data_IF_594987833289
#
_entry.id   IF_594987833289
#
_cell.length_a   1.000
_cell.length_b   1.000
_cell.length_c   1.000
_cell.angle_alpha   90.00
_cell.angle_beta   90.00
_cell.angle_gamma   90.00
#
_symmetry.space_group_name_H-M   'P 1'
#
loop_
_entity.id
_entity.type
_entity.pdbx_description
1 polymer ?
#
# COMPACT_ATOMS: atom_id res chain seq x y z
N UNK A 1 54.22 -14.00 -35.27
CA UNK A 1 53.79 -14.05 -33.79
C UNK A 1 53.75 -15.42 -33.73
N UNK A 2 54.03 -16.65 -33.26
CA UNK A 2 54.53 -17.98 -33.20
C UNK A 2 53.70 -19.07 -33.01
N UNK A 3 53.73 -20.34 -33.52
CA UNK A 3 52.69 -21.37 -34.09
C UNK A 3 52.59 -22.70 -33.36
N UNK A 4 51.38 -23.07 -34.08
CA UNK A 4 51.67 -24.79 -33.96
C UNK A 4 51.73 -25.48 -33.50
N UNK A 5 51.17 -26.51 -32.76
CA UNK A 5 50.62 -28.15 -33.06
C UNK A 5 52.20 -28.66 -32.29
N UNK A 6 51.30 -30.06 -31.81
CA UNK A 6 51.57 -31.62 -31.66
C UNK A 6 53.32 -31.69 -31.94
N UNK A 7 53.93 -32.80 -30.64
CA UNK A 7 54.22 -33.96 -30.75
C UNK A 7 54.20 -34.88 -29.56
N UNK A 8 54.29 -36.26 -29.24
CA UNK A 8 53.87 -37.12 -28.50
C UNK A 8 55.25 -37.53 -28.09
N UNK A 9 56.14 -37.92 -26.93
CA UNK A 9 57.43 -38.70 -27.07
C UNK A 9 57.42 -39.04 -25.31
N UNK A 10 57.33 -40.07 -24.93
CA UNK A 10 57.39 -41.01 -23.77
C UNK A 10 58.71 -40.81 -23.13
N UNK A 11 59.23 -40.75 -21.91
CA UNK A 11 60.08 -41.44 -21.46
C UNK A 11 60.59 -41.68 -19.78
N UNK A 12 60.50 -42.21 -19.55
CA UNK A 12 60.75 -42.90 -17.84
C UNK A 12 62.73 -42.86 -17.76
N UNK A 13 62.87 -41.89 -17.13
CA UNK A 13 64.23 -41.94 -16.35
C UNK A 13 63.41 -42.42 -14.84
N UNK A 14 64.21 -43.56 -15.24
CA UNK A 14 64.70 -44.27 -13.39
C UNK A 14 66.26 -43.34 -12.96
N UNK A 15 66.13 -43.09 -11.82
CA UNK A 15 67.47 -42.86 -11.04
C UNK A 15 66.82 -42.27 -9.69
N UNK A 16 67.48 -43.55 -8.67
CA UNK A 16 67.20 -43.79 -7.32
C UNK A 16 68.00 -42.73 -6.54
N UNK A 17 67.96 -41.71 -5.87
CA UNK A 17 69.04 -41.60 -4.51
C UNK A 17 67.97 -40.85 -3.28
N UNK A 18 67.48 -41.52 -2.18
CA UNK A 18 67.60 -41.43 -0.39
C UNK A 18 68.26 -39.87 -0.21
N UNK A 19 67.49 -39.41 0.31
CA UNK A 19 67.48 -39.53 1.84
C UNK A 19 66.51 -38.31 2.52
N UNK A 20 65.57 -38.58 2.93
CA UNK A 20 65.38 -37.09 4.15
C UNK A 20 64.13 -37.09 4.61
N UNK A 21 63.89 -37.40 5.78
CA UNK A 21 62.53 -36.96 6.79
C UNK A 21 61.05 -37.21 6.35
N UNK A 22 60.09 -38.18 5.81
CA UNK A 22 58.72 -37.80 6.11
C UNK A 22 58.51 -37.10 7.70
N UNK A 23 58.03 -36.42 7.28
CA UNK A 23 57.15 -35.83 8.64
C UNK A 23 55.84 -36.27 7.91
N UNK A 24 55.64 -37.16 9.22
CA UNK A 24 54.31 -37.81 9.47
C UNK A 24 53.04 -37.07 9.72
N UNK A 25 51.85 -36.78 8.00
CA UNK A 25 50.76 -36.32 8.59
C UNK A 25 49.81 -37.77 8.88
N UNK A 26 49.59 -37.48 10.38
CA UNK A 26 48.98 -37.82 11.39
C UNK A 26 47.29 -37.76 11.06
N UNK A 27 47.00 -38.85 9.90
CA UNK A 27 45.53 -38.77 9.89
C UNK A 27 44.60 -39.96 11.18
N UNK A 28 44.01 -39.19 11.99
CA UNK A 28 43.37 -39.69 12.84
C UNK A 28 42.07 -40.58 12.21
N UNK A 29 42.10 -41.70 11.59
CA UNK A 29 41.01 -42.55 11.44
C UNK A 29 40.54 -42.59 12.93
N UNK A 30 39.22 -41.61 12.72
CA UNK A 30 38.01 -41.78 13.80
C UNK A 30 37.54 -43.21 13.36
N UNK A 31 37.73 -43.94 14.28
CA UNK A 31 37.21 -45.33 14.77
C UNK A 31 35.48 -44.89 14.85
N UNK A 32 34.68 -45.75 13.93
CA UNK A 32 33.17 -45.37 13.90
C UNK A 32 32.84 -45.70 15.96
N UNK A 33 32.29 -45.26 16.57
CA UNK A 33 31.57 -45.48 17.79
C UNK A 33 30.97 -47.12 17.75
N UNK A 34 31.60 -47.92 18.82
CA UNK A 34 31.68 -49.58 18.63
C UNK A 34 29.95 -49.39 18.88
N UNK A 35 28.99 -49.09 19.57
CA UNK A 35 27.89 -49.08 19.45
C UNK A 35 26.97 -48.81 18.35
N UNK A 36 26.89 -48.68 17.08
CA UNK A 36 26.65 -48.34 16.23
C UNK A 36 27.28 -50.09 15.40
N UNK A 37 28.06 -50.45 15.52
CA UNK A 37 28.29 -52.07 15.23
C UNK A 37 27.00 -52.87 15.33
N UNK A 38 26.17 -52.32 16.67
CA UNK A 38 24.95 -53.17 16.97
C UNK A 38 23.75 -53.02 15.93
N UNK A 39 23.81 -51.78 15.13
CA UNK A 39 22.60 -51.36 14.33
C UNK A 39 22.20 -52.51 13.32
N UNK A 40 21.12 -52.57 12.79
CA UNK A 40 21.17 -52.88 10.90
C UNK A 40 21.05 -52.18 10.06
N UNK A 41 21.21 -52.61 8.84
CA UNK A 41 21.31 -52.03 7.58
C UNK A 41 22.11 -50.32 7.74
N UNK A 42 22.08 -49.41 7.08
CA UNK A 42 22.45 -48.32 6.89
C UNK A 42 22.94 -47.39 8.02
N UNK A 43 22.14 -47.58 9.30
CA UNK A 43 22.42 -47.20 10.64
C UNK A 43 23.81 -47.59 10.91
N UNK A 44 24.41 -48.53 10.61
CA UNK A 44 25.83 -48.99 11.02
C UNK A 44 27.18 -48.02 10.54
N UNK A 45 26.68 -47.60 9.52
CA UNK A 45 27.45 -46.24 9.00
C UNK A 45 27.00 -44.81 8.63
N UNK A 46 26.02 -45.03 9.62
CA UNK A 46 25.33 -43.31 8.79
C UNK A 46 26.21 -41.92 9.54
N UNK A 47 26.57 -41.63 8.60
CA UNK A 47 27.96 -40.38 8.97
C UNK A 47 26.86 -39.36 10.01
N UNK A 48 25.92 -39.25 10.84
CA UNK A 48 25.05 -38.72 11.49
C UNK A 48 25.14 -38.84 13.00
N UNK A 49 24.98 -40.05 12.39
CA UNK A 49 25.28 -41.37 14.04
C UNK A 49 26.52 -40.86 14.68
N UNK A 50 27.94 -41.18 13.45
CA UNK A 50 28.87 -41.12 14.15
C UNK A 50 29.17 -39.97 15.14
N UNK A 51 28.89 -39.29 15.13
CA UNK A 51 29.08 -38.03 16.60
C UNK A 51 28.78 -38.30 18.14
N UNK A 52 27.87 -38.93 17.64
CA UNK A 52 27.50 -39.89 19.41
C UNK A 52 28.15 -40.89 19.78
N UNK A 53 29.21 -40.55 20.72
CA UNK A 53 29.80 -41.67 21.50
C UNK A 53 28.88 -42.83 21.98
N UNK A 54 28.00 -42.49 22.53
CA UNK A 54 27.09 -43.58 22.96
C UNK A 54 25.79 -43.77 23.11
N UNK A 55 25.32 -44.88 23.26
CA UNK A 55 23.99 -45.04 22.59
C UNK A 55 22.57 -44.40 23.36
N UNK A 56 23.31 -44.22 24.71
CA UNK A 56 22.35 -42.92 25.47
C UNK A 56 22.29 -41.59 24.88
N UNK A 57 23.31 -41.20 24.46
CA UNK A 57 23.43 -39.71 23.76
C UNK A 57 22.83 -39.85 22.57
N UNK A 58 22.40 -40.88 21.70
CA UNK A 58 21.60 -40.83 20.51
C UNK A 58 20.14 -40.92 21.32
N UNK A 59 19.59 -41.78 22.06
CA UNK A 59 18.06 -42.01 22.90
C UNK A 59 17.83 -40.83 23.70
N UNK A 60 18.87 -40.13 24.06
CA UNK A 60 18.56 -38.70 24.87
C UNK A 60 18.58 -37.45 23.04
N UNK A 61 19.19 -37.20 22.12
CA UNK A 61 18.99 -36.42 21.39
C UNK A 61 17.39 -36.69 20.50
N UNK A 62 17.61 -38.25 20.50
CA UNK A 62 16.07 -38.45 19.91
C UNK A 62 14.72 -38.14 20.97
N UNK A 63 14.87 -38.38 22.32
CA UNK A 63 14.16 -37.77 23.21
C UNK A 63 13.81 -36.24 23.33
N UNK A 64 15.03 -35.47 22.94
CA UNK A 64 14.82 -34.39 23.13
C UNK A 64 14.27 -33.56 22.01
N UNK A 65 14.45 -34.61 20.53
CA UNK A 65 14.10 -33.81 18.94
C UNK A 65 12.63 -34.24 19.51
N UNK A 66 12.06 -35.49 19.45
CA UNK A 66 10.76 -35.93 20.13
C UNK A 66 10.04 -34.59 20.88
N UNK A 67 10.70 -34.31 21.81
CA UNK A 67 10.10 -33.04 22.91
C UNK A 67 10.32 -31.52 22.36
N UNK A 68 11.31 -31.39 21.54
CA UNK A 68 11.24 -30.27 20.94
C UNK A 68 9.81 -30.39 19.22
N UNK A 69 9.73 -31.47 18.91
CA UNK A 69 8.96 -31.88 17.82
C UNK A 69 7.62 -31.25 18.56
N UNK A 70 7.63 -31.64 19.75
CA UNK A 70 6.06 -31.63 20.33
C UNK A 70 6.04 -30.44 21.09
N UNK A 71 6.84 -29.68 21.64
CA UNK A 71 6.85 -28.03 21.38
C UNK A 71 6.85 -27.32 20.49
N UNK A 72 7.35 -27.94 19.21
CA UNK A 72 7.20 -26.99 18.42
C UNK A 72 5.93 -27.38 17.51
N UNK A 73 4.38 -28.12 17.94
CA UNK A 73 3.43 -28.31 17.28
C UNK A 73 2.45 -27.29 18.41
N UNK A 74 3.02 -26.71 19.33
CA UNK A 74 2.21 -25.90 20.13
C UNK A 74 2.39 -24.68 19.53
N UNK A 75 3.75 -24.28 18.68
CA UNK A 75 4.00 -22.79 18.00
C UNK A 75 4.36 -22.83 16.53
N UNK A 76 4.30 -23.77 15.99
CA UNK A 76 4.70 -22.99 14.44
C UNK A 76 3.74 -23.80 13.77
N UNK A 77 3.38 -22.56 12.87
CA UNK A 77 2.73 -22.82 11.65
C UNK A 77 3.14 -23.84 10.18
N UNK A 78 2.95 -24.18 10.16
CA UNK A 78 3.56 -25.28 8.64
C UNK A 78 3.20 -24.44 7.33
N UNK A 79 4.18 -24.57 6.55
CA UNK A 79 4.01 -23.21 5.26
C UNK A 79 3.82 -24.14 4.72
N UNK A 80 2.29 -24.38 3.51
CA UNK A 80 2.69 -25.29 2.37
C UNK A 80 3.81 -25.22 1.41
N UNK A 81 3.66 -25.88 1.00
CA UNK A 81 5.29 -26.16 0.17
C UNK A 81 4.41 -25.70 -1.64
N UNK A 82 4.67 -25.59 -3.14
CA UNK A 82 3.87 -25.46 -4.03
C UNK A 82 3.05 -26.48 -4.25
N UNK A 83 3.21 -27.38 -4.41
CA UNK A 83 2.52 -28.85 -4.06
C UNK A 83 1.62 -28.89 -3.09
N UNK A 84 1.65 -28.19 -2.29
CA UNK A 84 0.49 -28.37 -1.06
C UNK A 84 -0.97 -28.50 -1.30
N UNK A 85 -1.68 -29.53 -0.76
CA UNK A 85 -3.32 -29.68 -0.94
C UNK A 85 -3.84 -28.16 -0.51
N UNK A 86 -4.95 -28.16 -1.46
CA UNK A 86 -6.29 -27.15 -0.35
C UNK A 86 -6.32 -27.05 0.72
N UNK A 87 -6.62 -28.43 1.70
CA UNK A 87 -6.71 -29.09 3.00
C UNK A 87 -5.42 -28.08 3.52
N UNK A 88 -3.66 -28.42 3.50
CA UNK A 88 -3.15 -27.88 3.85
C UNK A 88 -2.70 -26.56 3.77
N UNK A 89 -2.99 -26.04 3.03
CA UNK A 89 -3.05 -24.53 2.58
C UNK A 89 -4.23 -23.68 3.16
N UNK A 90 -5.53 -24.08 3.58
CA UNK A 90 -6.50 -23.86 4.25
C UNK A 90 -5.95 -24.00 5.73
N UNK A 91 -5.63 -25.35 6.13
CA UNK A 91 -5.15 -25.15 7.64
C UNK A 91 -4.23 -24.11 8.37
N UNK A 92 -3.08 -24.42 7.54
CA UNK A 92 -2.02 -22.71 7.31
C UNK A 92 -2.85 -21.38 7.19
N UNK A 93 -3.82 -21.08 6.46
CA UNK A 93 -4.50 -19.30 6.41
C UNK A 93 -5.17 -19.30 7.84
N UNK A 94 -5.60 -20.61 8.01
CA UNK A 94 -6.85 -21.07 9.11
C UNK A 94 -6.17 -20.29 10.60
N UNK A 95 -4.36 -20.70 10.49
CA UNK A 95 -3.45 -20.96 11.36
C UNK A 95 -2.83 -19.74 11.96
N UNK A 96 -2.63 -18.81 10.42
CA UNK A 96 -2.63 -17.31 10.54
C UNK A 96 -3.21 -16.16 10.72
N UNK A 97 -4.74 -16.73 11.18
CA UNK A 97 -5.57 -15.88 11.17
C UNK A 97 -6.54 -15.42 10.23
N UNK A 98 -6.17 -16.25 8.99
CA UNK A 98 -7.71 -15.93 8.20
C UNK A 98 -9.20 -16.61 8.59
N UNK A 99 -10.17 -15.78 8.36
CA UNK A 99 -10.98 -15.85 8.78
C UNK A 99 -11.73 -17.39 8.14
N UNK A 100 -12.53 -18.29 8.22
CA UNK A 100 -12.98 -19.53 7.68
C UNK A 100 -14.06 -18.92 6.69
N UNK A 101 -14.62 -17.69 6.66
CA UNK A 101 -15.44 -17.14 5.75
C UNK A 101 -15.34 -15.93 5.44
N UNK A 102 -15.39 -15.52 4.15
CA UNK A 102 -15.58 -14.12 3.54
C UNK A 102 -16.53 -13.08 4.94
N UNK A 103 -17.65 -13.77 5.19
CA UNK A 103 -18.43 -13.10 5.92
C UNK A 103 -18.27 -12.72 7.83
N UNK A 104 -17.09 -13.01 8.08
CA UNK A 104 -16.95 -13.33 9.30
C UNK A 104 -15.57 -11.83 9.71
N UNK A 105 -15.45 -11.18 8.38
CA UNK A 105 -14.48 -10.27 8.40
C UNK A 105 -15.46 -9.33 9.22
N UNK A 106 -14.52 -8.61 10.00
CA UNK A 106 -15.21 -7.40 10.71
C UNK A 106 -15.06 -6.20 10.53
N UNK A 107 -16.27 -5.07 10.39
CA UNK A 107 -15.92 -4.11 9.92
C UNK A 107 -15.10 -3.03 11.01
N UNK A 108 -14.25 -2.18 11.10
CA UNK A 108 -13.49 -1.51 12.54
C UNK A 108 -15.02 -0.13 12.49
N UNK A 109 -14.88 0.57 13.43
CA UNK A 109 -15.41 1.45 14.05
C UNK A 109 -14.29 2.93 13.10
N UNK A 110 -15.44 2.86 12.57
CA UNK A 110 -15.08 3.75 11.30
C UNK A 110 -14.95 5.41 11.96
N UNK A 111 -13.96 6.17 11.57
CA UNK A 111 -13.88 7.37 12.14
C UNK A 111 -14.72 9.01 10.74
N UNK A 112 -15.07 7.82 9.53
CA UNK A 112 -15.86 8.77 9.24
C UNK A 112 -17.48 9.56 9.00
N UNK A 113 -17.93 10.09 8.76
CA UNK A 113 -18.82 10.79 8.84
C UNK A 113 -20.17 9.76 8.25
N UNK A 114 -21.18 9.62 8.75
CA UNK A 114 -22.08 8.91 8.33
C UNK A 114 -22.42 9.11 6.40
N UNK A 115 -22.55 7.87 5.65
CA UNK A 115 -22.43 7.96 4.69
C UNK A 115 -20.96 8.39 3.26
N UNK A 116 -20.67 8.03 3.97
CA UNK A 116 -19.22 7.99 3.68
C UNK A 116 -17.75 6.96 3.95
N UNK A 117 -17.38 6.46 2.94
CA UNK A 117 -16.66 4.96 3.01
C UNK A 117 -17.61 3.89 2.10
N UNK A 118 -16.91 3.17 2.49
CA UNK A 118 -17.86 1.99 1.80
C UNK A 118 -19.05 1.58 1.81
N UNK A 119 -19.81 1.56 0.77
CA UNK A 119 -21.42 0.93 1.00
C UNK A 119 -21.22 -0.17 1.16
N UNK A 120 -22.42 -1.24 1.43
CA UNK A 120 -22.33 -2.44 1.87
C UNK A 120 -22.15 -3.35 1.28
N UNK A 121 -22.53 -3.29 -0.18
CA UNK A 121 -21.70 -3.80 -1.93
C UNK A 121 -20.45 -3.91 -1.55
N UNK A 122 -19.56 -2.56 -1.79
CA UNK A 122 -18.22 -2.53 -1.51
C UNK A 122 -17.57 -3.00 -0.62
N UNK A 123 -17.68 -3.45 0.79
CA UNK A 123 -17.89 -3.70 1.88
C UNK A 123 -18.25 -5.31 1.98
N UNK A 124 -18.96 -6.41 1.11
CA UNK A 124 -18.86 -7.08 1.00
C UNK A 124 -18.07 -7.83 -0.34
N UNK A 125 -17.37 -6.68 -1.29
CA UNK A 125 -16.49 -7.38 -2.02
C UNK A 125 -15.42 -7.12 -2.03
N UNK A 126 -14.79 -6.33 -0.75
CA UNK A 126 -13.74 -6.29 -0.15
C UNK A 126 -13.44 -7.43 0.81
N UNK A 127 -14.67 -7.79 1.12
CA UNK A 127 -14.63 -9.07 2.42
C UNK A 127 -14.33 -10.55 1.41
N UNK A 128 -15.06 -10.46 0.34
CA UNK A 128 -14.72 -11.60 -0.41
C UNK A 128 -13.15 -11.78 -1.39
N UNK A 129 -12.68 -10.27 -1.49
CA UNK A 129 -11.56 -10.46 -1.95
C UNK A 129 -10.28 -10.76 -0.73
N UNK A 130 -10.46 -10.14 0.10
CA UNK A 130 -9.62 -10.30 1.42
C UNK A 130 -9.88 -11.68 1.97
N UNK A 131 -11.15 -12.56 1.66
CA UNK A 131 -10.81 -13.77 2.14
C UNK A 131 -10.23 -15.09 0.73
N UNK A 132 -10.67 -14.27 -0.49
CA UNK A 132 -9.78 -14.92 -1.79
C UNK A 132 -7.96 -14.92 -1.62
N UNK A 133 -7.68 -13.40 -0.97
CA UNK A 133 -6.14 -13.03 -1.38
C UNK A 133 -5.62 -13.67 0.28
N UNK A 134 -6.62 -14.86 1.10
CA UNK A 134 -5.93 -14.86 2.42
C UNK A 134 -5.53 -13.77 3.11
N UNK A 135 -5.94 -13.08 3.36
CA UNK A 135 -6.20 -12.01 4.51
C UNK A 135 -6.06 -12.54 5.92
N UNK A 136 -5.39 -11.53 6.74
CA UNK A 136 -5.74 -11.73 7.96
C UNK A 136 -6.58 -11.00 8.68
N UNK A 137 -7.47 -11.16 9.75
CA UNK A 137 -8.49 -9.99 10.55
C UNK A 137 -7.82 -8.77 10.90
N UNK A 138 -6.57 -9.00 11.18
CA UNK A 138 -5.60 -7.44 11.27
C UNK A 138 -5.29 -6.83 10.05
N UNK A 139 -5.20 -7.75 9.34
CA UNK A 139 -4.72 -6.54 7.70
C UNK A 139 -5.78 -6.42 6.97
N UNK A 140 -6.95 -7.00 7.55
CA UNK A 140 -8.17 -6.39 6.76
C UNK A 140 -8.62 -5.52 7.60
N UNK A 141 -8.53 -5.28 9.15
CA UNK A 141 -9.10 -4.21 9.97
C UNK A 141 -7.38 -2.98 9.39
N UNK A 142 -6.61 -3.06 9.57
CA UNK A 142 -5.13 -1.98 9.53
C UNK A 142 -5.66 -1.39 8.21
N UNK A 143 -6.09 -2.27 7.14
CA UNK A 143 -6.50 -2.00 5.99
C UNK A 143 -7.82 -0.43 5.79
N UNK A 144 -9.21 -0.99 6.75
CA UNK A 144 -9.95 -0.06 6.56
C UNK A 144 -9.67 1.11 7.55
N UNK A 145 -8.32 1.03 8.16
CA UNK A 145 -8.16 2.24 9.43
C UNK A 145 -7.16 3.29 8.44
N UNK A 146 -6.61 2.35 7.65
CA UNK A 146 -5.74 3.36 6.82
C UNK A 146 -6.44 3.61 5.31
N UNK A 147 -7.61 3.38 4.81
CA UNK A 147 -8.66 3.74 4.33
C UNK A 147 -9.27 4.96 4.95
N UNK A 148 -9.71 4.91 5.53
CA UNK A 148 -10.20 5.84 6.50
C UNK A 148 -9.63 6.75 6.77
N UNK A 149 -8.40 6.76 7.15
CA UNK A 149 -7.49 8.19 7.03
C UNK A 149 -6.83 8.76 6.26
N UNK A 150 -7.18 8.28 4.62
CA UNK A 150 -6.76 8.42 3.16
C UNK A 150 -7.99 9.45 3.07
N UNK A 151 -9.08 8.75 3.33
CA UNK A 151 -10.49 9.63 2.78
C UNK A 151 -10.66 10.54 3.59
N UNK A 152 -10.44 10.91 4.78
CA UNK A 152 -10.43 12.08 5.63
C UNK A 152 -9.01 13.31 5.40
N UNK A 153 -8.05 12.71 5.07
CA UNK A 153 -7.14 13.60 4.68
C UNK A 153 -7.43 14.02 3.24
N UNK A 154 -8.05 13.02 2.21
CA UNK A 154 -8.47 13.51 0.81
C UNK A 154 -9.25 14.73 1.00
N UNK A 155 -10.46 14.82 1.94
CA UNK A 155 -11.19 15.83 2.76
C UNK A 155 -11.02 16.68 3.29
N UNK A 156 -9.89 16.98 3.67
CA UNK A 156 -9.52 18.10 4.20
C UNK A 156 -8.62 18.60 3.25
N UNK A 157 -7.37 17.98 2.34
CA UNK A 157 -7.14 18.62 1.24
C UNK A 157 -7.42 19.34 0.13
N UNK A 158 -8.65 18.62 -0.47
CA UNK A 158 -9.74 18.98 -0.61
C UNK A 158 -10.37 20.13 -0.65
N UNK A 159 -10.75 20.70 1.04
CA UNK A 159 -11.28 21.65 1.70
C UNK A 159 -9.95 22.84 1.53
N UNK A 160 -8.67 22.57 1.89
CA UNK A 160 -7.52 23.68 2.15
C UNK A 160 -7.66 23.98 0.09
N UNK A 161 -7.74 23.14 -0.47
CA UNK A 161 -7.37 23.51 -2.17
C UNK A 161 -8.58 24.13 -3.03
N UNK A 162 -9.83 24.24 -2.16
CA UNK A 162 -10.79 25.70 -2.47
C UNK A 162 -10.06 26.39 -1.83
N UNK A 163 -10.39 26.12 -0.53
CA UNK A 163 -10.04 27.69 0.19
C UNK A 163 -8.55 28.50 -0.20
N UNK A 164 -7.80 27.71 -0.60
CA UNK A 164 -6.16 28.63 -1.35
C UNK A 164 -7.32 29.14 -2.65
N UNK A 165 -7.31 28.14 -3.93
CA UNK A 165 -7.35 28.75 -4.77
C UNK A 165 -8.71 29.90 -4.93
N UNK A 166 -9.69 30.07 -4.24
CA UNK A 166 -10.88 30.73 -3.65
C UNK A 166 -9.62 32.29 -3.24
N UNK A 167 -9.05 32.21 -2.46
CA UNK A 167 -7.90 33.71 -1.98
C UNK A 167 -7.30 33.79 -3.20
N UNK A 168 -6.50 33.13 -4.26
CA UNK A 168 -5.89 33.40 -4.94
C UNK A 168 -6.39 33.54 -6.23
N UNK A 169 -7.53 33.75 -6.67
CA UNK A 169 -8.65 34.20 -7.47
C UNK A 169 -9.08 35.26 -6.96
N UNK A 170 -9.36 35.29 -5.67
CA UNK A 170 -9.75 36.93 -5.66
C UNK A 170 -8.40 37.96 -5.52
N UNK A 171 -7.26 37.75 -5.17
CA UNK A 171 -6.21 38.42 -5.18
C UNK A 171 -5.66 38.77 -6.49
N UNK A 172 -6.13 37.49 -7.41
CA UNK A 172 -6.01 37.89 -9.41
C UNK A 172 -6.98 38.86 -9.76
N UNK A 173 -8.29 38.57 -9.46
CA UNK A 173 -9.53 39.59 -9.70
C UNK A 173 -9.02 40.89 -9.27
N UNK A 174 -8.53 41.18 -8.07
CA UNK A 174 -8.33 42.61 -7.82
C UNK A 174 -7.47 42.97 -8.38
N UNK A 175 -6.16 42.01 -8.80
CA UNK A 175 -4.88 42.58 -9.74
C UNK A 175 -5.21 42.91 -10.76
N UNK A 176 -5.90 42.03 -11.48
CA UNK A 176 -6.08 42.21 -13.47
C UNK A 176 -7.24 43.01 -13.46
N UNK A 177 -8.14 43.63 -12.77
CA UNK A 177 -9.17 44.63 -12.91
C UNK A 177 -9.10 45.97 -11.88
N UNK A 178 -8.26 46.17 -11.21
CA UNK A 178 -8.23 46.78 -10.62
C UNK A 178 -9.80 47.87 -10.02
N UNK A 179 -9.46 49.00 -10.73
CA UNK A 179 -10.65 50.21 -10.28
C UNK A 179 -12.45 49.64 -10.76
N UNK A 180 -11.86 48.71 -11.51
CA UNK A 180 -13.28 48.13 -12.84
C UNK A 180 -13.85 46.97 -11.67
N UNK A 181 -12.85 46.17 -10.80
CA UNK A 181 -13.09 44.99 -9.90
C UNK A 181 -14.90 44.99 -9.52
N UNK A 182 -15.05 45.96 -8.33
CA UNK A 182 -16.81 45.89 -8.47
C UNK A 182 -17.65 45.99 -9.91
N UNK A 183 -17.05 46.32 -10.60
CA UNK A 183 -18.31 46.16 -12.23
C UNK A 183 -17.51 44.75 -12.75
N UNK A 184 -16.74 44.53 -12.89
CA UNK A 184 -16.66 42.97 -13.34
C UNK A 184 -17.27 41.78 -12.24
N UNK A 185 -17.51 42.17 -11.26
CA UNK A 185 -17.87 41.72 -10.17
C UNK A 185 -19.55 41.33 -10.02
N UNK A 186 -19.97 42.36 -10.39
CA UNK A 186 -21.34 42.52 -10.75
C UNK A 186 -21.77 41.89 -11.86
N UNK A 187 -20.80 41.93 -13.16
CA UNK A 187 -20.88 41.56 -14.24
C UNK A 187 -21.39 39.67 -14.09
N UNK A 188 -20.12 39.11 -13.27
CA UNK A 188 -19.78 37.37 -12.95
C UNK A 188 -21.04 37.26 -12.38
N UNK A 189 -21.46 37.95 -11.27
CA UNK A 189 -22.86 37.93 -10.53
C UNK A 189 -23.99 37.45 -11.61
N UNK A 190 -24.59 38.42 -12.41
CA UNK A 190 -24.95 38.18 -13.62
C UNK A 190 -24.81 36.93 -14.66
N UNK A 191 -23.74 36.64 -14.62
CA UNK A 191 -23.44 35.57 -15.82
C UNK A 191 -23.91 34.44 -14.96
N UNK A 192 -23.11 34.48 -13.79
CA UNK A 192 -23.17 33.01 -12.70
C UNK A 192 -25.17 33.05 -12.40
N UNK A 193 -25.91 34.20 -12.35
CA UNK A 193 -26.96 33.61 -12.51
C UNK A 193 -27.91 33.21 -13.97
N UNK A 194 -27.39 33.94 -14.47
CA UNK A 194 -28.07 33.18 -16.35
C UNK A 194 -27.54 31.33 -16.36
N UNK A 195 -26.49 31.04 -15.50
CA UNK A 195 -26.34 29.38 -16.05
C UNK A 195 -27.12 28.59 -14.22
N UNK A 196 -27.81 29.32 -13.89
CA UNK A 196 -28.27 28.28 -12.51
C UNK A 196 -27.66 28.84 -11.39
N UNK A 197 -27.02 29.31 -10.90
CA UNK A 197 -26.75 30.87 -10.16
C UNK A 197 -25.88 29.68 -9.09
N UNK A 198 -26.13 29.53 -8.00
CA UNK A 198 -25.05 29.23 -6.65
C UNK A 198 -24.81 27.86 -6.61
N UNK A 199 -25.90 26.92 -7.57
CA UNK A 199 -26.10 25.05 -7.90
C UNK A 199 -25.22 25.08 -8.37
N UNK A 200 -24.89 25.82 -9.76
CA UNK A 200 -23.85 26.12 -10.50
C UNK A 200 -22.74 26.00 -10.45
N UNK A 201 -22.39 27.22 -9.58
CA UNK A 201 -20.89 27.48 -8.83
C UNK A 201 -20.64 26.15 -8.27
N UNK A 202 -21.35 25.53 -7.38
CA UNK A 202 -20.98 24.45 -6.67
C UNK A 202 -20.51 23.66 -7.16
N UNK A 203 -21.03 23.24 -8.37
CA UNK A 203 -20.97 22.08 -9.31
C UNK A 203 -19.04 22.25 -9.78
N UNK A 204 -19.34 23.51 -10.28
CA UNK A 204 -17.82 23.59 -10.37
C UNK A 204 -16.87 23.29 -9.50
N UNK A 205 -17.10 23.61 -8.45
CA UNK A 205 -16.16 23.18 -7.58
C UNK A 205 -14.61 24.37 -7.67
N UNK A 206 -13.61 23.43 -7.50
CA UNK A 206 -12.39 23.77 -7.70
C UNK A 206 -12.36 25.22 -9.36
N UNK A 207 -12.74 24.70 -10.29
CA UNK A 207 -12.55 24.84 -11.71
C UNK A 207 -13.61 26.62 -11.55
N UNK A 208 -14.76 26.70 -10.87
CA UNK A 208 -15.01 28.02 -10.71
C UNK A 208 -14.04 28.83 -10.47
N UNK A 209 -12.45 29.01 -9.46
CA UNK A 209 -12.29 29.78 -9.54
C UNK A 209 -10.92 30.01 -10.42
N UNK A 210 -10.96 29.54 -12.05
CA UNK A 210 -10.12 29.45 -13.10
C UNK A 210 -10.36 30.46 -13.41
N UNK A 211 -9.37 31.37 -13.77
CA UNK A 211 -9.68 32.84 -14.25
C UNK A 211 -10.18 32.65 -15.81
N UNK A 212 -9.93 31.75 -16.32
CA UNK A 212 -10.71 31.49 -17.65
C UNK A 212 -12.30 31.04 -17.45
N UNK A 213 -13.00 30.68 -16.62
CA UNK A 213 -14.57 30.16 -15.88
C UNK A 213 -14.60 31.52 -15.22
N UNK A 214 -14.04 32.54 -14.69
CA UNK A 214 -14.79 33.75 -13.82
C UNK A 214 -14.60 34.86 -15.21
N UNK A 215 -13.49 34.98 -16.18
CA UNK A 215 -13.71 35.85 -17.40
C UNK A 215 -15.30 35.26 -18.25
N UNK A 216 -15.04 34.61 -18.27
CA UNK A 216 -16.24 33.59 -19.27
C UNK A 216 -17.58 33.94 -18.32
N UNK A 217 -17.24 33.63 -17.12
CA UNK A 217 -18.87 34.25 -16.76
C UNK A 217 -19.13 35.90 -16.46
N UNK A 218 -17.78 36.87 -16.64
CA UNK A 218 -18.04 38.39 -16.59
C UNK A 218 -18.42 38.65 -17.85
N UNK A 219 -17.49 38.11 -19.03
CA UNK A 219 -18.14 38.40 -20.35
C UNK A 219 -19.74 38.14 -20.94
N UNK A 220 -20.04 36.68 -20.34
CA UNK A 220 -21.37 36.49 -20.18
C UNK A 220 -22.61 37.49 -20.13
N UNK A 221 -22.22 37.83 -18.39
CA UNK A 221 -22.80 38.65 -17.56
C UNK A 221 -22.78 39.99 -18.03
N UNK A 222 -21.65 40.46 -18.85
CA UNK A 222 -21.34 41.88 -19.35
C UNK A 222 -22.36 41.48 -20.77
N UNK A 223 -22.31 40.79 -21.54
CA UNK A 223 -23.39 40.49 -22.76
C UNK A 223 -24.64 40.07 -22.62
N UNK A 224 -25.34 40.28 -21.50
CA UNK A 224 -26.71 40.34 -21.07
C UNK A 224 -27.12 41.81 -20.82
N UNK A 225 -28.03 41.66 -22.02
CA UNK A 225 -27.92 43.09 -23.06
C UNK A 225 -27.38 44.32 -23.49
N UNK A 226 -27.63 43.42 -24.97
CA UNK A 226 -27.64 44.44 -25.58
C UNK A 226 -28.90 44.00 -26.20
N UNK A 227 -29.90 44.49 -25.73
CA UNK A 227 -31.54 45.34 -26.69
C UNK A 227 -32.25 45.49 -25.69
N UNK A 228 -32.17 45.98 -24.63
CA UNK A 228 -33.58 46.84 -23.98
C UNK A 228 -32.21 48.19 -22.81
N UNK A 229 -32.70 49.29 -23.23
CA UNK A 229 -32.75 50.30 -22.73
C UNK A 229 -32.38 50.59 -21.32
N UNK A 230 -31.07 51.08 -20.72
CA UNK A 230 -30.84 51.12 -19.36
C UNK A 230 -30.20 52.65 -19.64
N UNK A 231 -30.70 53.86 -20.35
CA UNK A 231 -30.39 54.95 -20.18
C UNK A 231 -31.75 55.32 -19.11
N UNK A 232 -31.05 55.49 -17.83
CA UNK A 232 -32.42 56.22 -17.04
C UNK A 232 -32.80 55.50 -15.56
N UNK A 233 -31.32 54.16 -15.16
CA UNK A 233 -31.96 54.16 -13.54
C UNK A 233 -30.63 53.91 -13.10
N UNK A 234 -29.18 54.77 -12.78
CA UNK A 234 -28.48 54.65 -12.08
C UNK A 234 -28.33 55.28 -10.79
N UNK A 235 -29.87 55.80 -10.26
CA UNK A 235 -29.66 56.86 -9.27
C UNK A 235 -31.16 56.44 -8.19
N UNK A 236 -30.93 55.06 -8.17
CA UNK A 236 -31.88 54.58 -7.28
C UNK A 236 -30.85 53.83 -6.34
N UNK A 237 -30.65 54.34 -5.18
CA UNK A 237 -30.20 53.80 -3.85
C UNK A 237 -30.66 53.41 -3.28
N UNK A 238 -30.82 51.73 -3.67
CA UNK A 238 -31.87 50.32 -3.51
C UNK A 238 -30.75 50.11 -2.78
N UNK A 239 -30.72 50.17 -1.06
CA UNK A 239 -30.22 49.50 -0.34
C UNK A 239 -30.69 48.04 -0.78
N UNK A 240 -29.82 47.33 -0.52
CA UNK A 240 -29.74 45.79 -0.68
C UNK A 240 -30.33 45.19 0.75
N UNK A 241 -31.75 44.00 0.53
CA UNK A 241 -31.98 43.57 2.28
C UNK A 241 -30.92 43.12 2.39
N UNK A 242 -30.83 42.76 3.51
CA UNK A 242 -29.67 42.66 4.59
C UNK A 242 -30.23 41.21 4.87
N UNK A 243 -30.65 40.25 3.84
CA UNK A 243 -30.71 39.08 4.13
C UNK A 243 -30.34 38.56 2.65
N UNK A 244 -29.56 37.23 2.83
CA UNK A 244 -29.49 36.03 1.87
C UNK A 244 -29.01 36.26 0.33
N UNK A 245 -27.37 37.35 0.59
CA UNK A 245 -26.55 36.38 -0.98
C UNK A 245 -24.97 36.09 0.34
N UNK A 246 -25.57 34.65 0.58
CA UNK A 246 -24.11 34.17 0.80
C UNK A 246 -22.87 33.38 -0.22
N UNK A 247 -22.42 34.39 -0.93
CA UNK A 247 -21.13 33.82 -1.32
C UNK A 247 -20.33 33.04 -0.51
N UNK A 248 -19.27 32.24 -0.58
CA UNK A 248 -18.74 31.20 0.37
C UNK A 248 -17.57 32.15 0.62
N UNK A 249 -17.51 33.05 1.01
CA UNK A 249 -16.48 33.95 1.89
C UNK A 249 -16.67 35.43 2.22
N UNK A 250 -17.61 35.62 2.84
CA UNK A 250 -17.98 37.16 2.95
C UNK A 250 -18.27 37.31 4.60
N UNK A 251 -18.46 36.30 5.36
CA UNK A 251 -18.75 36.21 6.27
C UNK A 251 -17.09 35.73 7.32
N UNK A 252 -16.05 36.98 8.25
CA UNK A 252 -15.11 36.56 8.24
C UNK A 252 -13.73 37.01 7.66
N UNK A 253 -13.76 38.42 7.85
CA UNK A 253 -12.79 38.83 8.92
C UNK A 253 -12.58 38.29 10.13
#
# INVERSE_FOLDING_TARGET
>A
MLPETHTEVTETTESTEETGEVQETVSQETELPKWMAQNAGDNKTNERLSGFKTIDEVSNAYLKSADELAALKEGKVFVPGEDATDEEKKAFLTSIGVPEESSMYKKVDSTLPEGVGFTEDQFNSLREMAFTAGWTEKQFSAYQEWSDKETLAARENYSAVLTKGKAEAEKRMKEDWGSDYDTNLRYMQKGVKEFGGDDFLNKLGAAGNVPEVINFLVEKGRSGKNDTFLDGDLDNKTTLPKNQISYPSMKGM
#
